data_IF_641704178985
#
_entry.id   IF_641704178985
#
_cell.length_a   1.000
_cell.length_b   1.000
_cell.length_c   1.000
_cell.angle_alpha   90.00
_cell.angle_beta   90.00
_cell.angle_gamma   90.00
#
_symmetry.space_group_name_H-M   'P 1'
#
loop_
_entity.id
_entity.type
_entity.pdbx_description
1 polymer ?
#
# COMPACT_ATOMS: atom_id res chain seq x y z
N UNK A 1 -35.00 15.86 -35.65
CA UNK A 1 -35.48 17.08 -36.20
C UNK A 1 -36.15 17.89 -35.32
N UNK A 2 -35.28 18.88 -34.39
CA UNK A 2 -35.32 19.97 -34.53
C UNK A 2 -34.33 20.94 -34.55
N UNK A 3 -33.84 21.60 -35.81
CA UNK A 3 -32.74 22.79 -36.02
C UNK A 3 -32.87 23.66 -35.34
N UNK A 4 -31.80 24.12 -34.77
CA UNK A 4 -32.20 25.56 -34.16
C UNK A 4 -30.52 26.25 -34.46
N UNK A 5 -31.07 27.23 -34.98
CA UNK A 5 -29.23 28.15 -35.79
C UNK A 5 -29.27 29.40 -34.84
N UNK A 6 -27.63 29.53 -34.70
CA UNK A 6 -26.71 30.51 -34.17
C UNK A 6 -27.25 31.85 -34.38
N UNK A 7 -27.22 32.53 -33.00
CA UNK A 7 -27.65 34.23 -33.75
C UNK A 7 -26.12 34.52 -32.87
N UNK A 8 -25.60 35.78 -34.06
CA UNK A 8 -24.68 36.45 -33.85
C UNK A 8 -23.87 37.71 -33.15
N UNK A 9 -22.56 37.73 -33.63
CA UNK A 9 -21.78 38.53 -33.16
C UNK A 9 -21.95 40.42 -33.74
N UNK A 10 -21.93 41.34 -32.03
CA UNK A 10 -20.46 41.83 -32.17
C UNK A 10 -21.25 42.99 -31.10
N UNK A 11 -19.93 44.00 -31.17
CA UNK A 11 -18.60 44.13 -30.14
C UNK A 11 -18.96 45.08 -29.25
N UNK A 12 -18.04 45.48 -28.19
CA UNK A 12 -17.88 47.09 -27.13
C UNK A 12 -16.75 47.12 -26.99
N UNK A 13 -16.38 47.77 -27.62
CA UNK A 13 -15.23 48.67 -27.36
C UNK A 13 -15.02 49.80 -26.16
N UNK A 14 -14.34 49.94 -25.27
CA UNK A 14 -14.02 51.17 -24.88
C UNK A 14 -13.17 50.95 -23.55
N UNK A 15 -12.49 51.68 -22.81
CA UNK A 15 -11.27 52.07 -23.28
C UNK A 15 -10.03 52.04 -23.16
N UNK A 16 -8.57 52.89 -23.55
CA UNK A 16 -7.79 52.94 -23.02
C UNK A 16 -7.14 54.13 -21.29
N UNK A 17 -6.74 53.19 -20.76
CA UNK A 17 -6.50 53.63 -19.48
C UNK A 17 -5.09 53.17 -19.39
N UNK A 18 -4.10 54.65 -19.33
CA UNK A 18 -2.64 54.64 -18.99
C UNK A 18 -2.28 54.08 -17.67
N UNK A 19 -1.94 53.34 -16.88
CA UNK A 19 -1.57 52.77 -15.92
C UNK A 19 0.04 52.74 -15.48
N UNK A 20 0.69 53.64 -15.38
CA UNK A 20 1.99 53.76 -14.75
C UNK A 20 2.97 52.60 -15.07
N UNK A 21 4.25 52.73 -15.64
CA UNK A 21 5.84 52.26 -15.66
C UNK A 21 6.03 51.66 -14.08
N UNK A 22 5.60 50.80 -13.36
CA UNK A 22 6.36 50.37 -12.45
C UNK A 22 7.67 49.88 -12.62
N UNK A 23 8.71 50.41 -12.35
CA UNK A 23 10.19 49.68 -12.26
C UNK A 23 10.11 48.95 -11.15
N UNK A 24 9.67 47.66 -10.95
CA UNK A 24 10.27 46.84 -10.12
C UNK A 24 11.48 46.26 -9.98
N UNK A 25 12.20 45.47 -9.49
CA UNK A 25 13.43 44.93 -9.15
C UNK A 25 13.81 44.20 -10.24
N UNK A 26 14.04 44.11 -11.63
CA UNK A 26 14.48 43.28 -12.61
C UNK A 26 15.02 41.66 -11.95
N UNK A 27 13.99 40.78 -11.68
CA UNK A 27 14.45 39.67 -11.43
C UNK A 27 14.92 38.86 -12.58
N UNK A 28 16.07 39.25 -13.20
CA UNK A 28 16.38 38.41 -13.68
C UNK A 28 16.71 36.83 -13.52
N UNK A 29 15.93 36.32 -13.38
CA UNK A 29 16.10 34.87 -13.30
C UNK A 29 16.31 34.31 -15.11
N UNK A 30 17.01 34.49 -15.18
CA UNK A 30 17.45 33.77 -16.68
C UNK A 30 17.25 31.96 -16.44
N UNK A 31 15.73 32.14 -16.64
CA UNK A 31 14.80 30.57 -16.50
C UNK A 31 15.24 30.12 -17.89
N UNK A 32 16.05 29.51 -18.29
CA UNK A 32 16.49 29.09 -19.84
C UNK A 32 15.17 28.81 -20.65
N UNK A 33 14.39 28.44 -19.80
CA UNK A 33 13.20 27.87 -20.61
C UNK A 33 11.91 28.54 -20.33
N UNK A 34 10.86 28.75 -21.38
CA UNK A 34 9.35 28.47 -20.93
C UNK A 34 8.85 28.02 -19.98
N UNK A 35 7.96 28.20 -19.42
CA UNK A 35 6.69 27.63 -17.92
C UNK A 35 6.41 26.50 -18.65
N UNK A 36 5.93 26.84 -20.43
CA UNK A 36 5.41 25.30 -20.84
C UNK A 36 6.77 24.07 -20.78
N UNK A 37 7.70 24.25 -20.92
CA UNK A 37 8.80 23.83 -21.32
C UNK A 37 9.50 22.92 -20.01
N UNK A 38 9.36 23.83 -18.72
CA UNK A 38 9.72 23.20 -18.16
C UNK A 38 8.45 22.03 -16.99
N UNK A 39 7.40 22.59 -17.48
CA UNK A 39 6.30 21.56 -17.38
C UNK A 39 6.36 20.13 -18.44
N UNK A 40 6.74 20.37 -19.75
CA UNK A 40 7.26 19.27 -20.16
C UNK A 40 8.64 18.05 -19.87
N UNK A 41 9.68 18.78 -19.30
CA UNK A 41 10.61 18.23 -18.33
C UNK A 41 10.26 17.47 -17.74
N UNK A 42 9.24 18.57 -16.48
CA UNK A 42 8.93 17.96 -15.64
C UNK A 42 8.43 16.30 -15.72
N UNK A 43 7.03 16.39 -16.55
CA UNK A 43 6.31 15.06 -16.86
C UNK A 43 7.65 14.31 -17.53
N UNK A 44 8.35 14.31 -18.43
CA UNK A 44 9.40 13.29 -18.58
C UNK A 44 10.13 12.60 -18.07
N UNK A 45 10.82 13.33 -16.98
CA UNK A 45 11.56 12.78 -15.85
C UNK A 45 10.50 11.36 -14.80
N UNK A 46 9.44 12.45 -14.76
CA UNK A 46 8.50 11.17 -14.02
C UNK A 46 7.50 10.15 -14.90
N UNK A 47 7.61 10.75 -16.31
CA UNK A 47 7.04 8.73 -17.15
C UNK A 47 8.57 8.24 -17.04
N UNK A 48 9.90 9.23 -17.49
CA UNK A 48 11.03 7.77 -17.13
C UNK A 48 11.07 7.24 -16.29
N UNK A 49 10.69 8.09 -14.83
CA UNK A 49 10.52 7.34 -13.54
C UNK A 49 9.89 6.10 -13.68
N UNK A 50 8.09 6.25 -14.05
CA UNK A 50 7.06 5.44 -13.90
C UNK A 50 7.48 4.06 -14.76
N UNK A 51 8.60 4.33 -15.95
CA UNK A 51 9.11 2.60 -16.76
C UNK A 51 9.95 2.27 -16.02
N UNK A 52 11.25 2.63 -15.26
CA UNK A 52 11.88 2.32 -14.24
C UNK A 52 11.20 1.30 -13.20
N UNK A 53 9.79 1.90 -12.75
CA UNK A 53 9.17 1.52 -11.59
C UNK A 53 8.34 0.50 -12.35
N UNK A 54 7.73 0.21 -13.45
CA UNK A 54 7.35 -0.96 -14.09
C UNK A 54 8.14 -2.21 -13.89
N UNK A 55 9.23 -1.57 -14.71
CA UNK A 55 10.65 -2.74 -14.62
C UNK A 55 10.66 -3.50 -13.35
N UNK A 56 10.45 -2.66 -11.68
CA UNK A 56 10.50 -3.50 -10.56
C UNK A 56 9.84 -4.24 -10.58
N UNK A 57 8.53 -4.50 -11.11
CA UNK A 57 7.17 -5.66 -11.29
C UNK A 57 7.65 -6.95 -11.75
N UNK A 58 8.63 -7.25 -12.49
CA UNK A 58 9.15 -7.55 -13.77
C UNK A 58 9.17 -8.98 -13.03
N UNK A 59 8.62 -10.54 -13.00
CA UNK A 59 9.44 -11.53 -12.36
C UNK A 59 10.55 -12.24 -11.99
N UNK A 60 11.59 -11.79 -13.24
CA UNK A 60 13.11 -11.39 -13.36
C UNK A 60 13.76 -10.91 -12.43
N UNK A 61 14.57 -11.22 -11.16
CA UNK A 61 15.61 -10.63 -10.10
C UNK A 61 16.65 -9.74 -11.19
N UNK A 62 16.71 -10.37 -12.25
CA UNK A 62 17.95 -9.46 -12.64
C UNK A 62 17.32 -8.12 -13.44
N UNK A 63 16.54 -8.52 -14.04
CA UNK A 63 15.69 -7.07 -14.58
C UNK A 63 15.45 -5.86 -13.43
N UNK A 64 14.78 -6.43 -12.50
CA UNK A 64 14.33 -5.49 -11.38
C UNK A 64 15.89 -5.29 -11.02
N UNK A 65 16.88 -5.55 -10.65
CA UNK A 65 18.13 -4.87 -10.19
C UNK A 65 18.64 -4.26 -11.18
N UNK A 66 18.45 -4.04 -12.80
CA UNK A 66 18.57 -3.77 -14.11
C UNK A 66 18.41 -2.20 -13.62
N UNK A 67 17.33 -1.89 -13.00
CA UNK A 67 16.11 -1.09 -13.13
C UNK A 67 16.56 0.23 -12.40
N UNK A 68 17.01 -0.78 -10.91
CA UNK A 68 17.58 -0.13 -9.92
C UNK A 68 18.71 0.37 -9.79
N UNK A 69 19.76 -0.05 -10.63
CA UNK A 69 21.23 0.52 -11.01
C UNK A 69 20.99 1.79 -12.43
N UNK A 70 20.04 1.74 -12.83
CA UNK A 70 19.61 2.56 -13.83
C UNK A 70 18.82 3.91 -13.13
N UNK A 71 18.55 3.80 -12.08
CA UNK A 71 18.01 4.81 -11.67
C UNK A 71 19.24 5.95 -10.32
N UNK A 72 19.68 4.73 -9.75
CA UNK A 72 20.95 5.04 -9.34
C UNK A 72 22.26 5.84 -10.27
N UNK A 73 22.62 5.24 -11.08
CA UNK A 73 23.76 5.44 -12.23
C UNK A 73 22.78 7.16 -12.92
N UNK A 74 21.67 7.50 -12.65
CA UNK A 74 20.67 8.72 -13.34
C UNK A 74 21.07 9.65 -12.65
N UNK A 75 21.10 9.31 -10.75
CA UNK A 75 20.90 9.83 -10.06
C UNK A 75 22.27 10.43 -9.85
N UNK A 76 23.31 9.65 -9.52
CA UNK A 76 24.88 9.64 -9.60
C UNK A 76 25.28 10.87 -10.80
N UNK A 77 24.50 10.62 -12.20
CA UNK A 77 25.16 11.32 -12.76
C UNK A 77 25.28 12.94 -12.76
N UNK A 78 24.12 13.55 -12.08
CA UNK A 78 23.90 14.86 -11.88
C UNK A 78 24.42 15.67 -10.43
N UNK A 79 24.92 14.05 -9.76
CA UNK A 79 26.15 14.67 -8.82
C UNK A 79 27.01 16.19 -8.37
N UNK A 80 26.85 16.53 -10.11
CA UNK A 80 27.81 18.35 -9.70
C UNK A 80 26.93 18.95 -9.85
N UNK A 81 25.55 18.74 -10.52
CA UNK A 81 24.16 19.75 -10.92
C UNK A 81 23.32 19.85 -10.02
N UNK A 82 23.09 20.25 -8.77
CA UNK A 82 22.12 20.37 -7.81
C UNK A 82 20.93 20.47 -8.12
N UNK A 83 20.71 21.51 -9.39
CA UNK A 83 19.14 21.39 -9.70
C UNK A 83 18.73 20.64 -10.38
N UNK A 84 19.48 19.48 -11.30
CA UNK A 84 18.81 18.84 -12.43
C UNK A 84 18.61 17.28 -11.20
N UNK A 85 19.46 16.74 -10.16
CA UNK A 85 19.47 16.34 -9.11
C UNK A 85 18.30 16.23 -8.73
N UNK A 86 17.91 17.98 -7.68
CA UNK A 86 16.60 17.83 -7.55
C UNK A 86 15.65 17.21 -8.14
N UNK A 87 15.06 18.31 -9.49
CA UNK A 87 14.42 17.65 -9.92
C UNK A 87 13.81 16.00 -10.45
N UNK A 88 15.02 15.45 -10.63
CA UNK A 88 14.97 13.73 -10.84
C UNK A 88 14.80 13.37 -9.35
N UNK A 89 15.42 13.74 -7.93
CA UNK A 89 14.92 13.40 -6.71
C UNK A 89 13.19 13.27 -6.40
N UNK A 90 12.86 14.64 -6.73
CA UNK A 90 11.14 15.46 -6.64
C UNK A 90 10.67 14.36 -7.21
N UNK A 91 11.01 14.11 -9.08
CA UNK A 91 10.08 13.32 -9.62
C UNK A 91 9.75 11.85 -9.11
N UNK A 92 11.28 11.45 -8.58
CA UNK A 92 10.52 9.65 -8.14
C UNK A 92 10.46 9.93 -6.93
N UNK A 93 10.08 10.71 -5.97
CA UNK A 93 8.99 10.85 -4.57
C UNK A 93 7.68 11.20 -4.91
N UNK A 94 7.62 11.67 -6.31
CA UNK A 94 6.31 11.61 -7.30
C UNK A 94 5.77 10.17 -7.17
N UNK A 95 6.36 9.62 -7.61
CA UNK A 95 6.38 8.51 -7.99
C UNK A 95 6.18 7.43 -6.86
N UNK A 96 6.91 7.42 -5.94
CA UNK A 96 6.85 6.49 -5.07
C UNK A 96 5.29 6.88 -4.20
N UNK A 97 5.20 8.44 -3.76
CA UNK A 97 3.99 8.81 -3.29
C UNK A 97 2.57 7.89 -4.00
N UNK A 98 2.55 8.15 -5.39
CA UNK A 98 1.61 7.68 -6.20
C UNK A 98 1.58 6.17 -6.05
N UNK A 99 2.49 5.63 -5.83
CA UNK A 99 2.44 3.94 -5.62
C UNK A 99 1.87 3.71 -4.53
N UNK A 100 2.35 4.40 -3.20
CA UNK A 100 1.81 4.14 -1.98
C UNK A 100 0.40 4.94 -1.86
N UNK A 101 -0.24 6.02 -2.87
CA UNK A 101 -1.88 6.02 -2.68
C UNK A 101 -2.33 4.92 -3.73
N UNK A 102 -1.61 4.35 -4.80
CA UNK A 102 -2.70 3.18 -5.36
C UNK A 102 -2.46 1.89 -4.41
N UNK A 103 -1.39 1.60 -3.55
CA UNK A 103 -1.25 0.47 -2.85
C UNK A 103 -2.48 0.67 -1.42
N UNK A 104 -2.50 1.96 -1.04
CA UNK A 104 -3.31 2.05 -0.03
C UNK A 104 -4.95 2.45 -0.36
N UNK A 105 -5.19 2.49 -1.47
CA UNK A 105 -6.66 2.34 -2.61
C UNK A 105 -7.05 1.02 -2.52
N UNK A 106 -5.92 -0.22 -3.24
CA UNK A 106 -6.27 -1.39 -3.56
C UNK A 106 -6.11 -2.16 -2.08
N UNK A 107 -5.86 -2.07 -0.91
CA UNK A 107 -5.57 -2.47 0.57
C UNK A 107 -6.75 -2.34 0.83
N UNK A 108 -7.59 -0.51 0.76
CA UNK A 108 -9.35 -0.82 1.08
C UNK A 108 -10.41 -1.43 0.52
N UNK A 109 -9.79 -1.79 -0.93
CA UNK A 109 -10.95 -2.69 -1.29
C UNK A 109 -10.64 -4.07 -1.22
N UNK A 110 -9.29 -4.92 -1.06
CA UNK A 110 -9.41 -5.46 -0.61
C UNK A 110 -10.16 -5.98 0.86
N UNK A 111 -9.76 -4.91 1.76
CA UNK A 111 -10.33 -5.36 2.94
C UNK A 111 -12.23 -5.28 3.17
N UNK A 112 -12.73 -4.55 2.26
CA UNK A 112 -14.12 -4.68 1.80
C UNK A 112 -14.67 -5.85 1.56
N UNK A 113 -13.80 -6.50 0.20
CA UNK A 113 -14.30 -7.35 -0.06
C UNK A 113 -14.24 -8.91 0.25
N UNK A 114 -13.12 -8.57 1.61
CA UNK A 114 -13.31 -9.81 2.54
C UNK A 114 -14.15 -9.66 3.50
N UNK A 115 -14.71 -8.28 4.00
CA UNK A 115 -15.75 -7.89 4.82
C UNK A 115 -16.86 -8.62 4.22
N UNK A 116 -16.92 -8.24 2.64
CA UNK A 116 -18.52 -8.67 2.16
C UNK A 116 -18.19 -10.61 1.94
N UNK A 117 -16.94 -11.34 1.57
CA UNK A 117 -17.25 -12.27 1.94
C UNK A 117 -17.14 -13.33 3.02
N UNK A 118 -16.84 -12.59 4.12
CA UNK A 118 -17.27 -12.71 5.28
C UNK A 118 -18.89 -12.56 5.74
N UNK A 119 -18.93 -11.76 5.87
CA UNK A 119 -20.67 -11.83 5.64
C UNK A 119 -21.29 -12.77 5.03
N UNK A 120 -21.15 -13.02 4.16
CA UNK A 120 -21.43 -14.63 3.01
C UNK A 120 -21.41 -15.49 3.93
N UNK A 121 -20.28 -15.80 3.68
CA UNK A 121 -20.10 -17.16 4.87
C UNK A 121 -20.81 -17.04 6.05
N UNK A 122 -20.86 -15.80 6.98
CA UNK A 122 -21.99 -16.22 8.24
C UNK A 122 -22.94 -16.00 7.71
N UNK A 123 -24.05 -16.02 6.57
CA UNK A 123 -25.10 -15.81 6.22
C UNK A 123 -25.42 -17.18 5.88
N UNK A 124 -24.30 -18.06 5.33
CA UNK A 124 -24.57 -19.30 4.43
C UNK A 124 -24.30 -20.35 6.26
N UNK A 125 -23.63 -20.33 6.65
CA UNK A 125 -23.33 -20.94 7.69
C UNK A 125 -24.59 -21.21 8.85
N UNK A 126 -25.19 -19.83 9.08
CA UNK A 126 -26.59 -19.09 9.92
C UNK A 126 -27.90 -20.44 9.08
N UNK A 127 -27.42 -20.21 7.80
CA UNK A 127 -28.34 -21.01 6.89
C UNK A 127 -28.52 -22.47 6.94
N UNK A 128 -27.35 -22.82 6.96
CA UNK A 128 -26.91 -24.41 7.23
C UNK A 128 -27.57 -24.90 8.60
N UNK A 129 -27.25 -24.17 9.79
CA UNK A 129 -27.56 -24.64 10.96
C UNK A 129 -28.99 -24.62 11.71
N UNK A 130 -29.31 -23.67 10.62
CA UNK A 130 -31.16 -23.67 10.53
C UNK A 130 -31.70 -24.67 10.16
N UNK A 131 -30.82 -25.10 8.95
CA UNK A 131 -31.77 -26.19 8.04
C UNK A 131 -31.44 -27.69 8.69
N UNK A 132 -30.10 -27.80 9.01
CA UNK A 132 -29.68 -29.17 9.82
C UNK A 132 -30.46 -28.88 11.10
N UNK A 133 -30.61 -27.80 11.71
CA UNK A 133 -31.85 -28.09 13.11
C UNK A 133 -32.92 -28.71 12.97
N UNK A 134 -33.85 -28.13 11.86
CA UNK A 134 -34.82 -28.24 11.22
C UNK A 134 -34.90 -29.73 10.66
N UNK A 135 -33.91 -30.69 9.77
CA UNK A 135 -33.79 -31.51 9.16
C UNK A 135 -33.74 -32.85 10.48
N UNK A 136 -32.93 -32.30 11.42
CA UNK A 136 -32.59 -33.55 12.68
C UNK A 136 -34.02 -33.62 13.55
N UNK A 137 -34.69 -31.92 13.90
CA UNK A 137 -36.15 -32.58 14.27
C UNK A 137 -36.86 -33.35 13.84
N UNK A 138 -37.20 -33.10 12.29
CA UNK A 138 -38.11 -34.23 11.54
C UNK A 138 -37.81 -35.52 11.50
N UNK A 139 -36.12 -35.69 11.25
CA UNK A 139 -35.84 -37.10 11.35
C UNK A 139 -34.18 -37.41 12.12
N UNK A 140 -34.50 -37.53 13.29
CA UNK A 140 -33.40 -37.44 13.92
C UNK A 140 -32.53 -38.74 14.16
N UNK A 141 -32.50 -39.80 13.26
CA UNK A 141 -32.02 -40.96 13.18
C UNK A 141 -31.64 -40.60 11.50
N UNK A 142 -31.48 -39.81 10.96
CA UNK A 142 -30.92 -39.82 9.61
C UNK A 142 -29.69 -39.23 9.44
N UNK A 143 -29.05 -39.54 8.91
CA UNK A 143 -27.37 -39.36 9.05
C UNK A 143 -26.79 -38.51 7.53
N UNK A 144 -28.03 -38.80 6.38
CA UNK A 144 -27.55 -37.82 5.13
C UNK A 144 -29.37 -37.55 4.69
N UNK A 145 -29.19 -36.52 3.86
CA UNK A 145 -30.05 -35.82 3.76
C UNK A 145 -30.36 -36.05 2.10
N UNK A 146 -30.52 -36.44 0.56
CA UNK A 146 -30.80 -36.36 -0.49
C UNK A 146 -31.65 -34.89 -1.20
N UNK A 147 -31.19 -33.98 -2.00
CA UNK A 147 -32.06 -33.11 -2.68
C UNK A 147 -31.91 -33.27 -3.80
N UNK A 148 -32.92 -32.89 -4.96
CA UNK A 148 -32.83 -32.93 -6.16
C UNK A 148 -31.60 -32.76 -6.81
N UNK A 149 -30.84 -31.44 -5.76
CA UNK A 149 -30.17 -30.83 -6.73
C UNK A 149 -28.73 -30.62 -5.43
N UNK A 150 -28.86 -31.27 -4.62
CA UNK A 150 -28.07 -31.01 -3.19
C UNK A 150 -27.82 -31.96 -2.31
N UNK A 151 -26.69 -32.60 -1.73
CA UNK A 151 -26.72 -33.53 -0.65
C UNK A 151 -25.97 -33.21 0.25
N UNK A 152 -26.74 -33.36 1.64
CA UNK A 152 -26.25 -33.35 3.19
C UNK A 152 -25.76 -33.85 3.82
N UNK A 153 -24.57 -34.30 4.35
CA UNK A 153 -24.26 -35.62 4.94
C UNK A 153 -23.78 -35.25 6.39
N UNK A 154 -23.87 -35.78 7.22
CA UNK A 154 -23.31 -35.41 8.46
C UNK A 154 -21.78 -36.10 8.78
N UNK A 155 -21.05 -36.05 9.23
CA UNK A 155 -20.13 -36.56 9.29
C UNK A 155 -19.68 -36.43 11.14
N UNK A 156 -18.93 -37.56 11.56
CA UNK A 156 -19.03 -37.97 13.26
C UNK A 156 -17.70 -36.82 13.23
N UNK A 157 -17.60 -35.96 14.15
CA UNK A 157 -16.25 -35.25 14.68
C UNK A 157 -16.11 -35.41 16.15
N UNK A 158 -14.73 -36.29 16.81
CA UNK A 158 -14.21 -35.86 18.30
C UNK A 158 -13.94 -34.56 18.48
N UNK A 159 -13.91 -33.82 19.54
CA UNK A 159 -13.50 -32.54 19.89
C UNK A 159 -13.30 -33.07 21.18
N UNK A 160 -11.67 -32.98 22.30
CA UNK A 160 -11.53 -33.12 23.48
C UNK A 160 -11.91 -31.97 23.99
N UNK A 161 -12.70 -31.88 24.88
CA UNK A 161 -12.78 -30.71 25.92
C UNK A 161 -11.89 -30.37 27.18
N UNK A 162 -11.11 -30.00 27.24
CA UNK A 162 -10.21 -30.02 28.51
C UNK A 162 -11.40 -28.80 29.81
N UNK A 163 -11.51 -29.24 30.55
CA UNK A 163 -12.31 -28.69 31.76
C UNK A 163 -11.47 -27.74 33.03
N UNK A 164 -10.12 -28.55 33.03
CA UNK A 164 -9.15 -28.00 34.00
C UNK A 164 -7.88 -28.73 33.65
N UNK A 165 -7.03 -27.41 33.05
CA UNK A 165 -5.53 -27.92 32.98
C UNK A 165 -4.86 -28.06 33.83
N UNK A 166 -5.37 -28.27 35.42
CA UNK A 166 -4.42 -28.31 36.47
C UNK A 166 -4.92 -29.78 37.02
N UNK A 167 -5.53 -30.23 36.64
CA UNK A 167 -5.89 -31.89 37.14
C UNK A 167 -5.23 -32.84 35.51
N UNK A 168 -4.60 -32.20 34.87
CA UNK A 168 -4.48 -32.95 33.69
C UNK A 168 -2.38 -33.74 34.26
N UNK A 169 -1.94 -35.04 34.24
CA UNK A 169 -1.33 -35.47 34.54
C UNK A 169 -0.12 -34.37 33.53
N UNK A 170 1.35 -34.31 33.77
CA UNK A 170 2.31 -33.85 33.27
C UNK A 170 2.60 -34.36 31.71
N UNK A 171 1.86 -35.32 31.25
CA UNK A 171 1.99 -36.70 30.47
C UNK A 171 1.48 -35.66 29.36
N UNK A 172 0.16 -34.82 29.77
CA UNK A 172 -0.63 -34.20 28.75
C UNK A 172 -0.16 -32.92 28.59
N UNK A 173 0.94 -32.03 28.70
CA UNK A 173 0.99 -31.15 29.19
C UNK A 173 2.33 -30.54 28.28
N UNK A 174 2.22 -29.51 27.49
CA UNK A 174 3.54 -29.25 26.39
C UNK A 174 3.83 -28.13 27.59
N UNK A 175 5.11 -28.06 28.01
CA UNK A 175 6.16 -26.69 28.53
C UNK A 175 6.77 -26.04 27.55
N UNK A 176 5.95 -25.04 27.21
CA UNK A 176 6.72 -24.21 26.39
C UNK A 176 7.35 -22.96 26.96
N UNK A 177 8.79 -23.41 27.32
CA UNK A 177 9.72 -22.37 27.83
C UNK A 177 10.46 -21.25 26.87
N UNK A 178 9.67 -19.90 26.77
CA UNK A 178 10.55 -19.02 25.78
C UNK A 178 11.39 -18.39 26.10
N UNK A 179 12.20 -18.20 26.17
CA UNK A 179 13.59 -17.42 26.23
C UNK A 179 13.30 -16.26 25.48
N UNK A 180 13.61 -15.06 25.89
CA UNK A 180 13.59 -14.02 24.89
C UNK A 180 14.67 -13.40 25.32
N UNK A 181 15.27 -12.78 24.59
CA UNK A 181 16.18 -11.74 25.04
C UNK A 181 15.59 -10.46 25.29
N UNK A 182 15.88 -9.78 26.44
CA UNK A 182 15.14 -8.27 27.24
C UNK A 182 16.12 -7.35 26.38
N UNK A 183 16.02 -6.75 25.00
CA UNK A 183 16.74 -5.68 23.99
C UNK A 183 16.32 -4.29 24.98
N UNK A 184 15.83 -4.05 25.61
CA UNK A 184 15.71 -3.27 26.82
C UNK A 184 17.02 -2.93 27.62
N UNK A 185 16.98 -4.09 28.39
CA UNK A 185 17.82 -4.19 29.58
C UNK A 185 19.44 -4.45 28.73
N UNK A 186 19.66 -5.10 27.43
CA UNK A 186 20.63 -5.03 26.88
C UNK A 186 21.00 -4.00 26.48
N UNK A 187 20.44 -3.11 25.57
CA UNK A 187 20.01 -1.81 25.11
C UNK A 187 20.54 -0.74 26.34
N UNK A 188 19.98 -0.34 27.80
CA UNK A 188 20.88 0.07 28.79
C UNK A 188 22.21 -0.53 29.02
N UNK A 189 22.24 -1.73 29.23
CA UNK A 189 23.60 -1.68 29.59
C UNK A 189 24.87 -1.14 28.64
N UNK A 190 24.62 -1.72 27.15
CA UNK A 190 25.21 -1.59 26.17
C UNK A 190 25.78 0.10 26.19
N UNK A 191 24.70 0.57 26.41
CA UNK A 191 24.66 2.19 26.90
C UNK A 191 25.41 3.08 27.77
N UNK A 192 25.97 2.46 28.77
CA UNK A 192 26.01 2.11 29.93
C UNK A 192 27.99 1.90 30.03
N UNK A 193 28.21 1.32 28.64
CA UNK A 193 29.49 0.73 28.19
C UNK A 193 29.84 -0.63 28.63
N UNK A 194 28.61 -1.35 29.15
CA UNK A 194 29.17 -2.92 28.84
C UNK A 194 29.02 -3.16 27.90
N UNK A 195 29.92 -4.54 27.68
CA UNK A 195 30.37 -4.70 26.34
C UNK A 195 29.42 -6.18 26.95
N UNK A 196 28.48 -6.23 26.11
CA UNK A 196 27.51 -7.68 26.25
C UNK A 196 28.10 -8.58 24.83
N UNK A 197 28.74 -9.60 24.81
CA UNK A 197 29.19 -10.60 23.74
C UNK A 197 27.25 -10.84 22.94
N UNK A 198 27.53 -10.98 21.54
CA UNK A 198 26.11 -11.30 20.84
C UNK A 198 25.69 -9.87 20.52
N UNK A 199 25.81 -8.65 21.63
CA UNK A 199 24.84 -7.37 21.30
C UNK A 199 25.65 -6.26 21.49
N UNK A 200 25.16 -5.52 20.01
CA UNK A 200 26.15 -4.45 19.80
C UNK A 200 24.89 -3.16 19.35
N UNK A 201 25.35 -1.94 19.44
CA UNK A 201 24.35 -0.85 19.47
C UNK A 201 24.61 -0.24 18.18
N UNK A 202 23.80 -0.64 17.44
CA UNK A 202 23.94 0.16 15.68
C UNK A 202 22.67 1.28 15.65
N UNK A 203 23.77 2.66 15.46
CA UNK A 203 22.86 4.05 14.91
C UNK A 203 22.29 3.64 13.68
N UNK A 204 20.96 3.56 13.53
CA UNK A 204 20.10 3.94 12.09
C UNK A 204 19.50 5.44 11.95
N UNK A 205 19.71 5.67 11.03
CA UNK A 205 18.34 6.68 10.68
C UNK A 205 17.73 6.66 9.79
N UNK A 206 16.23 6.68 10.13
CA UNK A 206 15.08 6.65 9.39
C UNK A 206 14.87 8.09 8.55
N UNK A 207 14.60 8.22 7.02
CA UNK A 207 14.02 8.98 6.49
C UNK A 207 12.54 8.76 6.15
N UNK A 208 11.49 9.78 5.99
CA UNK A 208 10.61 10.08 5.13
C UNK A 208 10.00 10.56 4.64
N UNK A 209 9.80 10.34 3.24
CA UNK A 209 9.20 10.98 2.32
C UNK A 209 7.65 12.01 2.67
N UNK A 210 7.36 13.00 2.62
CA UNK A 210 6.23 13.55 3.61
C UNK A 210 5.63 14.60 2.21
#
# INVERSE_FOLDING_TARGET
MPVLTPIPSSPATAPAGAVAKAAGPACSLQRTGSLWQLGIEAQELTTAISQLAEQLEADEPEQRSCALAELEAALLADECNKQALAAKADATCWVIEHLRGQAAYRQQQAKRLTELSRSDVSRAEALEDSLVLVLTRLQPAATRFSFPNHELTSRKSQAVEIDDEGALAPEWLTVKTTTQPDKAAIKQALKAGQQIPGAQLLLHRSWRIT
#
